data_IF_876064792501
#
_entry.id   IF_876064792501
#
_cell.length_a   1.000
_cell.length_b   1.000
_cell.length_c   1.000
_cell.angle_alpha   90.00
_cell.angle_beta   90.00
_cell.angle_gamma   90.00
#
_symmetry.space_group_name_H-M   'P 1'
#
loop_
_entity.id
_entity.type
_entity.pdbx_description
1 polymer ?
#
# COMPACT_ATOMS: atom_id res chain seq x y z
N UNK A 1 -14.18 9.00 -0.91
CA UNK A 1 -13.97 7.33 -0.19
C UNK A 1 -12.94 6.58 -0.29
N UNK A 2 -11.59 6.73 0.34
CA UNK A 2 -10.91 5.89 -0.09
C UNK A 2 -10.98 4.43 0.63
N UNK A 3 -10.86 3.36 -0.43
CA UNK A 3 -10.88 2.04 -0.20
C UNK A 3 -9.65 1.12 -0.66
N UNK A 4 -8.73 0.04 0.07
CA UNK A 4 -8.11 -0.64 -0.46
C UNK A 4 -8.72 -1.69 -1.19
N UNK A 5 -8.77 -2.19 -2.41
CA UNK A 5 -9.32 -3.54 -3.35
C UNK A 5 -8.67 -3.92 -3.96
N UNK A 6 -9.02 -5.41 -4.34
CA UNK A 6 -8.26 -6.31 -5.51
C UNK A 6 -9.05 -5.28 -6.99
N UNK A 7 -8.49 -5.23 -7.80
CA UNK A 7 -8.51 -4.31 -9.54
C UNK A 7 -9.67 -5.51 -10.29
N UNK A 8 -10.54 -5.50 -10.40
CA UNK A 8 -11.40 -6.47 -11.47
C UNK A 8 -10.48 -7.07 -12.85
N UNK A 9 -9.13 -6.55 -13.07
CA UNK A 9 -8.11 -7.08 -13.98
C UNK A 9 -7.01 -7.85 -13.45
N UNK A 10 -6.91 -7.99 -11.98
CA UNK A 10 -6.06 -8.10 -11.29
C UNK A 10 -6.40 -10.08 -10.95
N UNK A 11 -5.83 -10.96 -11.19
CA UNK A 11 -5.76 -12.58 -10.47
C UNK A 11 -4.88 -12.56 -9.84
N UNK A 12 -4.50 -12.67 -8.84
CA UNK A 12 -2.90 -13.39 -8.05
C UNK A 12 -2.64 -14.52 -8.18
N UNK A 13 -1.01 -14.63 -9.09
CA UNK A 13 -0.69 -15.65 -9.31
C UNK A 13 -0.48 -16.71 -8.25
N UNK A 14 -0.23 -18.11 -8.36
CA UNK A 14 -0.27 -18.89 -6.84
C UNK A 14 0.92 -18.56 -6.09
N UNK A 15 1.90 -18.16 -6.68
CA UNK A 15 3.26 -17.87 -6.11
C UNK A 15 2.95 -16.22 -5.16
N UNK A 16 2.35 -15.23 -5.16
CA UNK A 16 2.37 -13.96 -4.92
C UNK A 16 1.09 -14.66 -3.29
N UNK A 17 -0.10 -15.31 -3.94
CA UNK A 17 -0.96 -15.51 -2.93
C UNK A 17 -0.32 -16.42 -1.88
N UNK A 18 0.61 -17.35 -2.63
CA UNK A 18 1.63 -18.13 -1.27
C UNK A 18 2.74 -17.04 -0.41
N UNK A 19 3.06 -16.60 -1.19
CA UNK A 19 4.17 -15.27 -0.52
C UNK A 19 3.03 -14.08 0.47
N UNK A 20 1.88 -14.24 0.39
CA UNK A 20 1.15 -12.92 1.12
C UNK A 20 0.91 -14.45 2.45
N UNK A 21 0.53 -15.16 2.23
CA UNK A 21 -0.22 -15.90 3.11
C UNK A 21 0.93 -16.56 3.96
N UNK A 22 1.98 -17.05 3.56
CA UNK A 22 3.21 -16.92 4.67
C UNK A 22 3.53 -15.75 5.52
N UNK A 23 3.44 -14.28 5.01
CA UNK A 23 3.70 -13.34 5.82
C UNK A 23 2.71 -13.18 6.91
N UNK A 24 1.55 -13.30 6.13
CA UNK A 24 0.03 -13.15 7.23
C UNK A 24 0.55 -14.21 8.35
N UNK A 25 0.68 -15.71 8.22
CA UNK A 25 1.36 -16.18 9.06
C UNK A 25 2.15 -15.95 9.91
N UNK A 26 3.18 -15.30 9.28
CA UNK A 26 4.21 -14.67 10.44
C UNK A 26 3.70 -13.14 11.31
N UNK A 27 2.21 -13.21 11.54
CA UNK A 27 1.57 -11.87 11.94
C UNK A 27 2.07 -10.64 10.99
N UNK A 28 1.98 -10.60 9.72
CA UNK A 28 2.63 -9.66 9.15
C UNK A 28 3.92 -8.80 9.09
N UNK A 29 4.77 -10.03 9.82
CA UNK A 29 6.32 -9.21 10.37
C UNK A 29 6.92 -10.01 8.82
N UNK A 30 8.03 -9.69 8.28
CA UNK A 30 9.27 -10.36 7.26
C UNK A 30 9.12 -9.54 6.26
N UNK A 31 10.14 -9.95 5.55
CA UNK A 31 10.54 -9.54 3.96
C UNK A 31 9.88 -10.22 2.81
N UNK A 32 9.04 -9.92 2.09
CA UNK A 32 9.19 -10.55 0.63
C UNK A 32 10.44 -10.42 -0.21
N UNK A 33 10.96 -11.56 -0.28
CA UNK A 33 12.18 -11.73 -1.15
C UNK A 33 11.84 -12.28 -2.80
N UNK A 34 11.37 -11.11 -3.57
CA UNK A 34 11.17 -11.43 -4.96
C UNK A 34 11.89 -11.00 -5.85
N UNK A 35 12.15 -11.98 -6.96
CA UNK A 35 12.94 -11.49 -8.01
C UNK A 35 12.35 -10.21 -8.81
N UNK A 36 13.16 -9.51 -9.89
CA UNK A 36 12.87 -8.66 -10.50
C UNK A 36 11.71 -9.17 -11.82
N UNK A 37 10.68 -8.37 -12.23
CA UNK A 37 9.78 -9.00 -12.74
C UNK A 37 8.23 -9.93 -12.36
N UNK A 38 8.56 -10.38 -11.35
CA UNK A 38 7.55 -11.37 -10.59
C UNK A 38 6.53 -10.50 -9.75
N UNK A 39 6.42 -9.07 -10.17
CA UNK A 39 5.50 -8.52 -9.72
C UNK A 39 5.22 -8.21 -8.37
N UNK A 40 6.58 -8.09 -7.93
CA UNK A 40 6.53 -7.69 -6.52
C UNK A 40 6.04 -6.59 -5.81
N UNK A 41 5.46 -5.18 -6.67
CA UNK A 41 4.56 -3.90 -6.48
C UNK A 41 3.12 -4.71 -5.79
N UNK A 42 2.79 -5.80 -7.08
CA UNK A 42 0.95 -6.42 -7.14
C UNK A 42 1.25 -6.99 -5.75
N UNK A 43 2.13 -7.83 -5.32
CA UNK A 43 2.43 -8.96 -4.64
C UNK A 43 1.73 -8.19 -3.06
N UNK A 44 2.84 -6.84 -3.06
CA UNK A 44 2.67 -5.73 -1.43
C UNK A 44 1.68 -5.36 -1.68
N UNK A 45 0.70 -5.24 -2.77
CA UNK A 45 -0.89 -4.45 -2.85
C UNK A 45 -1.41 -5.05 -2.78
N UNK A 46 -1.29 -6.79 -2.85
CA UNK A 46 -2.27 -7.70 -2.49
C UNK A 46 -2.08 -8.01 -0.60
N UNK A 47 -1.04 -8.30 -0.36
CA UNK A 47 -0.69 -8.26 1.64
C UNK A 47 -1.72 -6.71 1.98
N UNK A 48 -1.81 -5.60 1.18
CA UNK A 48 -1.14 -4.80 2.02
C UNK A 48 -3.63 -4.36 1.72
N UNK A 49 -3.76 -5.27 1.07
CA UNK A 49 -5.58 -5.40 0.96
C UNK A 49 -5.84 -5.92 1.63
N UNK A 50 -5.31 -7.18 1.87
CA UNK A 50 -5.44 -8.04 2.92
C UNK A 50 -5.75 -7.99 3.96
N UNK A 51 -4.85 -7.17 4.37
CA UNK A 51 -4.16 -6.55 5.67
C UNK A 51 -5.38 -5.50 5.98
N UNK A 52 -5.86 -4.57 5.36
CA UNK A 52 -6.58 -3.94 5.41
C UNK A 52 -8.12 -4.08 5.76
N UNK A 53 -8.57 -5.20 4.62
CA UNK A 53 -9.74 -5.96 5.39
C UNK A 53 -9.56 -6.73 6.85
N UNK A 54 -8.52 -6.95 6.92
CA UNK A 54 -8.55 -7.95 8.33
C UNK A 54 -8.23 -6.75 9.75
N UNK A 55 -8.31 -5.27 9.26
CA UNK A 55 -8.17 -4.60 10.10
C UNK A 55 -9.21 -3.21 9.92
N UNK A 56 -10.73 -3.88 9.51
CA UNK A 56 -12.10 -2.97 9.83
C UNK A 56 -11.81 -2.31 8.88
N UNK A 57 -10.89 -2.60 7.76
CA UNK A 57 -11.04 -0.98 6.66
C UNK A 57 -10.25 -0.04 6.73
N UNK A 58 -9.10 0.26 7.88
CA UNK A 58 -8.78 0.67 9.02
C UNK A 58 -6.97 0.63 8.93
N UNK A 59 -6.34 1.58 7.95
CA UNK A 59 -4.60 1.10 7.46
C UNK A 59 -3.95 2.08 7.10
N UNK A 60 -2.83 2.48 7.86
CA UNK A 60 -1.98 3.39 7.41
C UNK A 60 -1.13 2.67 6.89
N UNK A 61 -1.00 3.25 4.99
CA UNK A 61 0.15 2.32 4.30
C UNK A 61 1.37 3.32 3.94
N UNK A 62 2.75 2.82 4.90
CA UNK A 62 3.93 4.21 4.39
C UNK A 62 4.78 3.28 2.70
N UNK A 63 4.37 4.00 1.80
CA UNK A 63 5.72 3.08 1.01
C UNK A 63 6.97 3.62 0.23
N UNK A 64 7.73 3.47 0.50
CA UNK A 64 9.29 4.26 0.11
C UNK A 64 9.96 4.14 -1.02
N UNK A 65 10.10 5.27 -1.72
CA UNK A 65 10.77 4.26 -2.81
C UNK A 65 12.14 5.39 -3.28
N UNK A 66 13.16 5.11 -4.02
CA UNK A 66 14.86 5.89 -4.06
C UNK A 66 14.32 7.13 -4.88
N UNK A 67 13.72 7.03 -6.12
CA UNK A 67 13.19 7.75 -6.56
C UNK A 67 11.83 8.36 -7.05
N UNK A 68 11.91 9.71 -7.37
CA UNK A 68 10.36 10.18 -7.34
C UNK A 68 9.54 10.00 -8.59
N UNK A 69 10.24 9.19 -9.74
CA UNK A 69 9.75 8.53 -10.44
C UNK A 69 8.90 7.28 -10.11
N UNK A 70 9.82 6.71 -9.49
CA UNK A 70 9.28 4.92 -8.67
C UNK A 70 7.92 5.50 -7.84
N UNK A 71 8.01 6.53 -7.44
CA UNK A 71 6.68 7.13 -6.21
C UNK A 71 5.79 7.60 -7.01
N UNK A 72 5.79 8.10 -8.35
CA UNK A 72 4.69 8.15 -9.40
C UNK A 72 3.97 6.99 -9.53
N UNK A 73 5.04 6.14 -9.94
CA UNK A 73 4.74 4.51 -10.53
C UNK A 73 3.70 3.70 -9.36
N UNK A 74 4.14 3.67 -8.20
CA UNK A 74 3.57 3.28 -6.90
C UNK A 74 2.11 4.02 -6.51
N UNK A 75 2.10 5.34 -6.99
CA UNK A 75 0.85 6.46 -6.85
C UNK A 75 -0.01 5.63 -7.58
N UNK A 76 0.17 5.39 -8.84
CA UNK A 76 -0.44 4.96 -10.19
C UNK A 76 -1.78 3.59 -9.86
N UNK A 77 -0.39 2.85 -9.18
CA UNK A 77 -0.62 1.60 -8.69
C UNK A 77 -1.80 1.32 -7.67
N UNK A 78 -1.33 2.41 -6.61
CA UNK A 78 -1.93 2.49 -5.22
C UNK A 78 -3.61 2.84 -5.60
N UNK A 79 -3.81 3.89 -7.06
CA UNK A 79 -4.79 4.49 -7.51
C UNK A 79 -5.59 3.54 -8.55
N UNK A 80 -4.86 2.73 -9.17
CA UNK A 80 -5.69 1.32 -9.69
C UNK A 80 -6.79 0.24 -8.48
N UNK A 81 -6.00 0.19 -7.27
CA UNK A 81 -6.69 -0.33 -5.95
C UNK A 81 -7.23 0.27 -5.23
N UNK A 82 -8.03 1.37 -5.69
CA UNK A 82 -8.79 2.79 -5.15
C UNK A 82 -7.83 3.65 -3.83
N UNK A 83 -6.94 3.70 -3.83
CA UNK A 83 -6.39 3.90 -2.65
C UNK A 83 -6.24 5.61 -2.71
N UNK A 84 -6.28 6.78 -2.32
CA UNK A 84 -6.12 7.64 -2.97
C UNK A 84 -4.74 8.40 -2.11
N UNK A 85 -3.37 8.04 -2.43
CA UNK A 85 -2.02 8.29 -1.83
C UNK A 85 -1.72 9.51 -1.72
N UNK A 86 -0.96 9.63 -0.77
CA UNK A 86 -0.52 11.41 -0.67
C UNK A 86 1.44 10.88 -1.15
N UNK A 87 1.71 11.92 -1.72
CA UNK A 87 3.28 12.39 -2.93
C UNK A 87 3.79 12.99 -1.58
N UNK A 88 4.49 12.01 -1.11
CA UNK A 88 5.82 12.57 0.01
C UNK A 88 7.14 12.89 -0.72
N UNK A 89 7.45 13.74 -1.94
CA UNK A 89 8.82 14.53 -2.25
C UNK A 89 8.86 15.47 -2.39
N UNK A 90 10.00 15.58 -2.90
CA UNK A 90 10.13 17.66 -3.30
C UNK A 90 10.36 18.13 -1.88
N UNK A 91 9.88 19.82 -2.46
CA UNK A 91 9.97 20.42 -0.81
C UNK A 91 8.92 19.74 0.04
N UNK A 92 9.04 19.61 1.95
CA UNK A 92 8.59 19.57 2.91
C UNK A 92 7.59 20.18 3.05
N UNK A 93 7.91 21.73 2.46
CA UNK A 93 6.28 22.02 3.03
C UNK A 93 5.04 22.33 1.91
N UNK A 94 5.46 21.16 0.72
CA UNK A 94 4.45 21.20 -0.30
C UNK A 94 3.22 19.90 -0.25
N UNK A 95 3.93 19.36 1.14
CA UNK A 95 3.20 17.84 1.29
C UNK A 95 2.76 17.87 2.88
N UNK A 96 3.77 18.13 3.35
CA UNK A 96 3.46 17.58 5.46
C UNK A 96 2.29 18.27 6.23
N UNK A 97 1.88 19.63 5.39
CA UNK A 97 0.55 19.90 6.11
C UNK A 97 -0.66 18.61 5.87
N UNK A 98 -0.54 18.42 4.15
CA UNK A 98 -1.74 18.01 4.48
C UNK A 98 -1.17 16.34 4.91
N UNK A 99 -0.25 15.32 4.62
CA UNK A 99 -0.19 14.05 5.78
C UNK A 99 -0.37 14.81 7.07
N UNK A 100 0.16 15.76 7.72
CA UNK A 100 0.23 16.06 9.07
C UNK A 100 -1.86 15.95 9.87
N UNK A 101 -2.30 16.20 8.63
CA UNK A 101 -3.83 16.68 8.86
C UNK A 101 -4.63 14.94 8.77
N UNK A 102 -3.49 14.34 7.80
CA UNK A 102 -4.47 12.76 7.65
C UNK A 102 -4.28 12.07 8.92
N UNK A 103 -3.03 12.16 8.99
CA UNK A 103 -2.65 11.00 10.13
C UNK A 103 -3.11 11.48 11.36
N UNK A 104 -3.67 12.86 11.67
CA UNK A 104 -4.38 13.52 12.79
C UNK A 104 -5.45 12.56 12.87
N UNK A 105 -6.08 12.81 11.44
CA UNK A 105 -7.93 12.45 11.51
C UNK A 105 -7.66 10.78 11.53
N UNK A 106 -6.99 10.07 11.13
CA UNK A 106 -6.56 8.69 11.36
C UNK A 106 -6.34 8.58 13.08
N UNK A 107 -5.21 8.67 13.58
CA UNK A 107 -5.14 8.67 14.88
C UNK A 107 -6.23 9.05 15.96
N UNK A 108 -6.68 9.72 15.61
CA UNK A 108 -8.23 10.28 16.91
C UNK A 108 -9.41 9.32 16.22
N UNK A 109 -9.61 8.57 15.57
CA UNK A 109 -10.79 7.35 15.30
C UNK A 109 -11.81 8.63 14.16
N UNK A 110 -11.45 10.04 14.25
CA UNK A 110 -12.19 10.33 13.05
C UNK A 110 -12.76 10.23 12.10
N UNK A 111 -11.93 8.96 11.49
CA UNK A 111 -11.81 8.06 10.45
C UNK A 111 -11.28 6.75 10.59
#
# INVERSE_FOLDING_TARGET
MTSLTLPDWLTPREYQSEAVRTWESSQGQGILNMATGTGKTITALIAATDLYTLQDDRLALIVAAPYTHLVDQWTADLEEFGATPFRAYGSRSGWTSDITGAVTEFTSGAR
#
